data_IF_369398724806
#
_entry.id   IF_369398724806
#
_cell.length_a   1.000
_cell.length_b   1.000
_cell.length_c   1.000
_cell.angle_alpha   90.00
_cell.angle_beta   90.00
_cell.angle_gamma   90.00
#
_symmetry.space_group_name_H-M   'P 1'
#
loop_
_entity.id
_entity.type
_entity.pdbx_description
1 polymer ?
#
# COMPACT_ATOMS: atom_id res chain seq x y z
N UNK A 1 -20.30 -14.17 -6.15
CA UNK A 1 -20.23 -14.11 -7.20
C UNK A 1 -18.86 -13.40 -7.56
N UNK A 2 -17.63 -13.57 -8.37
CA UNK A 2 -16.47 -13.17 -7.99
C UNK A 2 -16.19 -11.80 -7.70
N UNK A 3 -14.93 -10.92 -6.99
CA UNK A 3 -14.68 -9.68 -6.98
C UNK A 3 -14.57 -9.38 -8.11
N UNK A 4 -15.13 -7.60 -8.65
CA UNK A 4 -14.81 -7.18 -10.03
C UNK A 4 -13.66 -5.80 -9.51
N UNK A 5 -12.50 -6.09 -9.67
CA UNK A 5 -12.07 -4.93 -9.07
C UNK A 5 -11.60 -4.17 -10.94
N UNK A 6 -12.60 -3.71 -11.21
CA UNK A 6 -11.97 -2.93 -12.80
C UNK A 6 -11.36 -1.99 -12.55
N UNK A 7 -10.89 -1.28 -11.53
CA UNK A 7 -9.42 0.01 -11.36
C UNK A 7 -8.43 0.05 -10.82
N UNK A 8 -8.17 -1.10 -9.89
CA UNK A 8 -7.32 -1.34 -9.03
C UNK A 8 -5.75 -1.28 -10.15
N UNK A 9 -4.51 -0.24 -9.81
CA UNK A 9 -4.08 -0.39 -10.82
C UNK A 9 -2.18 -0.73 -9.96
N UNK A 10 -1.01 -1.65 -10.82
CA UNK A 10 -0.11 -2.12 -10.61
C UNK A 10 0.66 -0.59 -10.87
N UNK A 11 1.13 -0.29 -9.44
CA UNK A 11 1.70 1.35 -9.12
C UNK A 11 2.36 1.18 -7.93
N UNK A 12 3.43 0.05 -8.03
CA UNK A 12 4.24 -0.15 -7.02
C UNK A 12 5.57 1.44 -6.69
N UNK A 13 5.41 1.18 -5.09
CA UNK A 13 6.55 1.92 -4.79
C UNK A 13 7.30 1.70 -3.74
N UNK A 14 8.63 2.04 -3.67
CA UNK A 14 10.12 1.55 -3.03
C UNK A 14 10.35 1.85 -1.49
N UNK A 15 11.04 0.88 -0.90
CA UNK A 15 11.25 0.70 0.11
C UNK A 15 11.68 2.57 0.60
N UNK A 16 12.32 3.25 0.05
CA UNK A 16 12.47 4.51 0.58
C UNK A 16 11.25 5.29 0.86
N UNK A 17 10.09 4.89 -0.17
CA UNK A 17 9.31 5.51 0.02
C UNK A 17 8.16 5.25 1.41
N UNK A 18 8.63 3.92 1.64
CA UNK A 18 7.64 3.30 2.61
C UNK A 18 8.51 3.61 3.88
N UNK A 19 9.02 3.89 4.12
CA UNK A 19 9.66 4.30 5.30
C UNK A 19 9.33 5.77 5.42
N UNK A 20 9.04 6.84 4.39
CA UNK A 20 8.67 7.94 4.21
C UNK A 20 6.97 8.15 4.44
N UNK A 21 6.31 7.21 3.82
CA UNK A 21 5.10 7.09 4.57
C UNK A 21 4.47 6.94 5.66
N UNK A 22 5.10 5.55 6.05
CA UNK A 22 4.89 5.30 7.30
C UNK A 22 5.33 5.57 8.58
N UNK A 23 6.82 6.79 8.40
CA UNK A 23 7.30 6.94 9.49
C UNK A 23 8.17 5.60 9.89
N UNK A 24 8.58 4.85 9.12
CA UNK A 24 9.06 3.65 9.85
C UNK A 24 10.92 3.98 10.08
N UNK A 25 10.81 3.13 11.10
CA UNK A 25 12.34 3.72 12.12
C UNK A 25 13.39 2.58 11.98
N UNK A 26 14.66 2.08 12.05
CA UNK A 26 15.62 1.42 12.41
C UNK A 26 14.67 -0.29 12.74
N UNK A 27 14.56 0.32 13.88
CA UNK A 27 13.36 -0.84 14.92
C UNK A 27 12.20 -1.07 14.14
N UNK A 28 11.62 -0.84 13.47
CA UNK A 28 10.27 -0.82 12.88
C UNK A 28 10.68 -2.20 11.68
N UNK A 29 11.96 -1.78 11.00
CA UNK A 29 11.97 -2.53 9.61
C UNK A 29 12.79 -4.02 10.59
N UNK A 30 13.02 -4.13 11.93
CA UNK A 30 13.85 -5.50 11.87
C UNK A 30 12.17 -6.35 12.45
N UNK A 31 11.05 -5.82 12.86
CA UNK A 31 9.66 -6.25 13.16
C UNK A 31 9.32 -7.26 11.46
N UNK A 32 8.49 -8.38 12.39
CA UNK A 32 7.93 -9.24 11.62
C UNK A 32 6.86 -8.01 10.78
N UNK A 33 6.83 -7.87 9.55
CA UNK A 33 5.99 -6.95 8.89
C UNK A 33 5.07 -7.41 7.95
N UNK A 34 3.81 -7.06 7.86
CA UNK A 34 2.85 -7.56 6.46
C UNK A 34 2.66 -6.02 5.66
N UNK A 35 3.41 -6.74 4.34
CA UNK A 35 2.67 -5.48 3.69
C UNK A 35 1.55 -5.88 2.73
N UNK A 36 0.20 -4.88 3.33
CA UNK A 36 -1.04 -5.24 2.37
C UNK A 36 -1.39 -4.66 1.21
N UNK A 37 -1.59 -5.22 0.44
CA UNK A 37 -1.95 -4.51 -0.97
C UNK A 37 -0.92 -3.76 -1.60
N UNK A 38 0.25 -4.35 -1.61
CA UNK A 38 1.38 -3.88 -1.99
C UNK A 38 1.91 -3.93 -3.52
N UNK A 39 0.90 -4.68 -3.75
CA UNK A 39 1.18 -5.34 -5.92
C UNK A 39 2.52 -5.35 -6.04
N UNK A 40 2.62 -4.58 -6.78
CA UNK A 40 4.17 -4.33 -7.60
C UNK A 40 5.61 -3.55 -6.82
N UNK A 41 5.15 -3.23 -5.41
CA UNK A 41 5.96 -2.21 -4.65
C UNK A 41 7.42 -3.64 -4.43
N UNK A 42 8.71 -2.38 -4.69
CA UNK A 42 9.42 -3.17 -4.04
C UNK A 42 10.17 -2.87 -2.94
N UNK A 43 9.36 -2.81 -2.07
CA UNK A 43 9.56 -2.68 -0.55
C UNK A 43 10.28 -4.13 0.05
N UNK A 44 9.39 -4.75 -0.27
CA UNK A 44 9.51 -6.44 0.45
C UNK A 44 10.97 -6.79 0.03
N UNK A 45 11.41 -6.76 -1.55
CA UNK A 45 12.29 -7.00 -2.40
C UNK A 45 13.72 -6.26 -1.41
N UNK A 46 13.29 -4.91 -1.50
CA UNK A 46 14.83 -3.96 -1.13
C UNK A 46 14.76 -4.35 0.61
N UNK A 47 13.84 -4.66 1.46
CA UNK A 47 14.03 -4.84 2.63
C UNK A 47 14.39 -6.31 2.99
N UNK A 48 14.12 -7.57 2.31
CA UNK A 48 14.79 -8.71 2.35
C UNK A 48 16.15 -8.59 1.98
N UNK A 49 16.45 -7.58 0.70
CA UNK A 49 18.08 -7.46 0.47
C UNK A 49 18.74 -6.96 2.06
N UNK A 50 18.06 -6.31 2.57
CA UNK A 50 18.59 -5.48 3.99
C UNK A 50 18.81 -6.74 5.18
N UNK A 51 17.92 -7.90 4.77
CA UNK A 51 18.41 -9.07 5.88
C UNK A 51 16.80 -9.04 6.90
N UNK A 52 15.73 -7.96 6.86
CA UNK A 52 14.51 -7.80 7.22
C UNK A 52 13.56 -9.25 7.22
N UNK A 53 12.46 -8.88 7.84
CA UNK A 53 11.30 -10.01 7.57
C UNK A 53 9.93 -9.08 7.26
N UNK A 54 9.91 -9.80 6.14
CA UNK A 54 8.49 -8.86 5.35
C UNK A 54 7.58 -10.10 4.81
N UNK A 55 6.38 -10.28 5.17
CA UNK A 55 5.33 -10.85 3.77
C UNK A 55 4.59 -10.10 3.27
N UNK A 56 4.51 -10.18 2.00
CA UNK A 56 3.60 -8.96 1.28
C UNK A 56 2.00 -9.82 0.88
N UNK A 57 1.35 -9.51 1.22
CA UNK A 57 0.00 -10.13 0.94
C UNK A 57 -0.90 -9.40 -0.34
N UNK A 58 -1.31 -9.75 -1.67
CA UNK A 58 -2.11 -9.34 -2.35
C UNK A 58 -2.39 -10.14 -3.68
N UNK A 59 -4.33 -9.94 -4.05
CA UNK A 59 -4.20 -10.70 -5.29
C UNK A 59 -3.60 -10.62 -6.49
N UNK A 60 -2.90 -9.70 -7.12
CA UNK A 60 -2.16 -10.13 -7.99
C UNK A 60 -1.23 -11.20 -8.23
N UNK A 61 -0.55 -11.78 -7.06
CA UNK A 61 0.37 -12.79 -6.63
C UNK A 61 -0.42 -13.87 -7.02
N UNK A 62 -1.11 -14.13 -7.39
CA UNK A 62 -1.82 -15.49 -7.90
C UNK A 62 -0.83 -15.35 -9.95
N UNK A 63 -0.30 -14.22 -10.11
CA UNK A 63 -0.16 -14.29 -11.22
C UNK A 63 1.44 -14.50 -11.54
N UNK A 64 2.07 -15.00 -12.94
CA UNK A 64 3.19 -15.24 -12.67
C UNK A 64 4.51 -13.65 -13.08
N UNK A 65 5.29 -13.70 -12.75
CA UNK A 65 6.14 -12.34 -13.14
C UNK A 65 5.74 -11.77 -14.64
N UNK A 66 5.88 -12.58 -15.43
CA UNK A 66 5.88 -11.93 -16.86
C UNK A 66 4.17 -11.16 -16.92
N UNK A 67 2.71 -11.90 -16.36
CA UNK A 67 2.41 -11.67 -16.25
C UNK A 67 1.56 -10.30 -15.94
N UNK A 68 2.24 -10.04 -14.20
CA UNK A 68 2.31 -8.81 -13.65
C UNK A 68 3.27 -7.54 -14.82
N UNK A 69 4.10 -8.16 -15.25
CA UNK A 69 4.87 -7.20 -16.56
C UNK A 69 3.75 -6.45 -17.05
N UNK A 70 3.26 -7.47 -18.09
CA UNK A 70 2.16 -7.40 -18.79
C UNK A 70 0.66 -6.18 -18.64
N UNK A 71 0.65 -5.94 -17.29
CA UNK A 71 -0.10 -5.43 -16.91
C UNK A 71 0.25 -3.92 -16.27
N UNK A 72 1.67 -4.03 -15.38
CA UNK A 72 2.46 -2.90 -15.47
C UNK A 72 2.74 -2.28 -16.59
N UNK A 73 2.95 -2.47 -18.06
CA UNK A 73 3.33 -2.15 -19.28
C UNK A 73 1.98 -1.58 -19.61
N UNK A 74 1.01 -2.25 -19.45
CA UNK A 74 -0.61 -1.61 -20.27
C UNK A 74 -1.06 -0.04 -18.85
N UNK A 75 -0.84 -0.35 -17.65
CA UNK A 75 -1.11 0.68 -17.11
C UNK A 75 -0.51 1.67 -16.66
N UNK A 76 1.13 1.80 -17.24
CA UNK A 76 1.90 2.75 -17.26
C UNK A 76 1.75 4.31 -17.98
N UNK A 77 1.50 3.98 -19.21
CA UNK A 77 0.54 5.25 -19.44
C UNK A 77 -0.30 5.52 -19.64
N UNK A 78 -1.28 4.80 -18.91
CA UNK A 78 -2.61 5.26 -18.64
C UNK A 78 -2.56 6.08 -16.92
N UNK A 79 -1.45 6.07 -16.11
CA UNK A 79 -0.86 6.66 -14.80
C UNK A 79 -0.43 8.16 -15.02
N UNK A 80 0.35 7.61 -16.16
CA UNK A 80 1.32 8.84 -16.55
C UNK A 80 0.58 9.95 -17.30
N UNK A 81 -0.67 9.66 -18.10
CA UNK A 81 -1.26 10.74 -18.82
C UNK A 81 -2.40 11.13 -17.74
N UNK A 82 -3.33 10.51 -16.93
CA UNK A 82 -3.94 10.99 -16.06
C UNK A 82 -3.03 11.71 -14.84
N UNK A 83 -1.68 11.37 -14.72
CA UNK A 83 -0.92 12.49 -13.97
C UNK A 83 -0.59 13.81 -14.56
N UNK A 84 -0.35 13.62 -16.02
CA UNK A 84 -0.27 14.94 -16.63
C UNK A 84 -1.33 15.95 -16.71
N UNK A 85 -2.94 15.35 -16.71
CA UNK A 85 -3.71 15.77 -16.64
C UNK A 85 -4.25 16.31 -15.89
N UNK A 86 -4.03 16.26 -14.46
CA UNK A 86 -4.20 16.47 -12.89
C UNK A 86 -2.98 16.97 -12.28
N UNK A 87 -1.68 17.34 -12.78
CA UNK A 87 -0.61 17.65 -12.31
C UNK A 87 -1.25 18.94 -11.18
N UNK A 88 -2.06 19.64 -11.37
CA UNK A 88 -2.31 20.49 -10.18
C UNK A 88 -2.77 19.73 -8.62
N UNK A 89 -3.18 19.12 -8.88
CA UNK A 89 -3.30 17.71 -8.06
C UNK A 89 -2.10 17.04 -7.27
N UNK A 90 -0.63 17.63 -7.69
CA UNK A 90 0.68 17.32 -7.07
C UNK A 90 1.50 17.73 -6.72
N UNK A 91 2.58 17.66 -5.57
CA UNK A 91 3.77 18.14 -5.53
C UNK A 91 4.89 18.00 -5.79
N UNK A 92 5.87 18.49 -6.78
CA UNK A 92 6.77 18.56 -7.86
C UNK A 92 7.85 19.16 -7.35
N UNK A 93 8.68 18.78 -5.71
CA UNK A 93 9.22 19.31 -4.94
C UNK A 93 10.29 17.82 -5.33
N UNK A 94 9.85 16.90 -4.64
CA UNK A 94 10.70 15.80 -4.32
C UNK A 94 11.11 14.81 -5.79
N UNK A 95 9.95 14.61 -6.28
CA UNK A 95 9.77 14.08 -7.96
C UNK A 95 9.43 15.13 -8.91
N UNK A 96 10.60 15.57 -9.40
CA UNK A 96 10.64 17.14 -9.91
C UNK A 96 10.28 16.91 -11.26
N UNK A 97 9.56 15.78 -11.74
CA UNK A 97 9.07 16.02 -13.31
C UNK A 97 7.95 14.54 -13.47
N UNK A 98 7.21 14.16 -14.47
CA UNK A 98 6.39 13.20 -14.61
C UNK A 98 7.27 12.12 -15.52
N UNK A 99 8.43 12.24 -15.96
CA UNK A 99 8.92 11.64 -16.54
C UNK A 99 10.39 11.09 -15.28
N UNK A 100 10.42 11.58 -14.49
CA UNK A 100 11.07 11.44 -12.90
C UNK A 100 10.17 10.56 -12.13
N UNK A 101 8.74 11.06 -12.27
CA UNK A 101 7.41 9.84 -11.91
C UNK A 101 7.94 8.60 -12.24
N UNK A 102 7.72 8.25 -13.62
CA UNK A 102 7.69 7.47 -14.40
C UNK A 102 9.35 6.23 -14.35
N UNK A 103 10.19 6.95 -14.05
CA UNK A 103 11.96 6.58 -14.24
C UNK A 103 11.76 5.60 -12.58
N UNK A 104 11.38 6.54 -11.48
CA UNK A 104 11.23 6.14 -10.34
C UNK A 104 10.18 4.69 -10.28
N UNK A 105 8.62 4.83 -10.49
CA UNK A 105 8.30 4.33 -10.13
C UNK A 105 8.28 2.72 -11.16
N UNK A 106 8.70 2.80 -12.30
CA UNK A 106 9.17 1.31 -13.48
C UNK A 106 10.15 1.11 -12.16
N UNK A 107 11.51 2.11 -12.08
CA UNK A 107 12.78 1.20 -11.00
C UNK A 107 11.92 0.28 -10.18
N UNK A 108 11.52 0.56 -9.22
CA UNK A 108 10.47 -0.41 -8.18
C UNK A 108 10.20 -1.47 -8.74
N UNK A 109 8.91 -1.31 -9.72
CA UNK A 109 8.08 -1.88 -10.11
C UNK A 109 9.37 -3.62 -10.86
N UNK A 110 10.21 -2.70 -11.54
CA UNK A 110 11.28 -4.01 -12.07
C UNK A 110 12.27 -4.46 -10.86
N UNK A 111 12.32 -3.75 -9.75
CA UNK A 111 12.85 -4.52 -8.67
C UNK A 111 12.18 -5.82 -7.87
N UNK A 112 10.70 -5.61 -8.00
CA UNK A 112 9.75 -6.24 -7.26
C UNK A 112 9.81 -7.56 -8.25
N UNK A 113 9.72 -7.17 -10.03
CA UNK A 113 9.59 -8.48 -10.97
C UNK A 113 10.99 -9.11 -10.80
N UNK A 114 11.82 -8.69 -10.87
CA UNK A 114 13.37 -9.82 -10.83
C UNK A 114 12.92 -10.42 -9.21
N UNK A 115 12.77 -9.72 -8.49
CA UNK A 115 12.80 -10.62 -6.54
C UNK A 115 11.60 -11.27 -6.89
N UNK A 116 10.23 -11.41 -7.73
CA UNK A 116 8.93 -12.25 -7.34
C UNK A 116 8.89 -13.25 -7.10
N UNK A 117 9.67 -14.24 -8.58
CA UNK A 117 9.74 -15.84 -8.26
C UNK A 117 10.16 -16.27 -7.24
N UNK A 118 11.35 -15.43 -6.95
CA UNK A 118 12.48 -16.24 -5.60
C UNK A 118 11.58 -16.13 -4.27
N UNK A 119 10.60 -14.78 -4.45
CA UNK A 119 10.14 -14.43 -3.26
C UNK A 119 8.96 -15.61 -3.05
N UNK A 120 8.38 -15.54 -4.56
CA UNK A 120 7.11 -16.84 -3.86
C UNK A 120 7.38 -17.93 -3.46
N UNK A 121 8.66 -18.46 -3.80
CA UNK A 121 9.26 -19.68 -3.18
C UNK A 121 9.78 -19.63 -2.17
N UNK A 122 9.55 -18.49 -1.14
CA UNK A 122 10.11 -18.22 0.27
C UNK A 122 9.17 -17.76 1.01
N UNK A 123 7.48 -17.73 0.11
CA UNK A 123 6.52 -17.63 0.81
C UNK A 123 6.43 -16.24 1.67
N UNK A 124 7.42 -15.02 0.73
CA UNK A 124 7.43 -13.40 0.80
C UNK A 124 6.42 -12.93 0.26
N UNK A 125 5.84 -13.18 -1.13
CA UNK A 125 4.95 -12.80 -1.41
C UNK A 125 4.04 -14.35 -1.73
N UNK A 126 2.89 -13.76 -1.09
CA UNK A 126 1.28 -14.56 -0.81
C UNK A 126 0.13 -14.26 -1.65
N UNK A 127 -0.58 -14.92 -2.75
CA UNK A 127 -2.19 -14.70 -2.94
C UNK A 127 -2.78 -14.69 -1.54
N UNK A 128 -3.31 -13.45 -2.00
CA UNK A 128 -4.56 -13.25 -0.85
C UNK A 128 -5.20 -11.65 -0.86
N UNK A 129 -6.38 -11.30 -0.09
CA UNK A 129 -7.18 -10.03 -0.27
C UNK A 129 -7.99 -9.36 0.68
N UNK A 130 -8.02 -8.24 1.13
CA UNK A 130 -8.94 -8.24 1.90
C UNK A 130 -10.39 -8.50 1.93
N UNK A 131 -10.93 -8.64 2.65
CA UNK A 131 -10.46 -8.52 4.08
C UNK A 131 -10.65 -9.94 4.95
N UNK A 132 -10.30 -10.82 4.29
CA UNK A 132 -9.96 -11.69 4.63
C UNK A 132 -8.59 -12.45 3.88
N UNK A 133 -7.60 -12.63 5.38
CA UNK A 133 -5.75 -12.99 4.95
C UNK A 133 -6.17 -14.06 5.99
N UNK A 134 -4.79 -15.27 4.79
CA UNK A 134 -4.56 -16.34 5.36
C UNK A 134 -3.88 -16.39 6.41
N UNK A 135 -3.76 -15.63 7.56
CA UNK A 135 -2.52 -15.51 8.44
C UNK A 135 -3.59 -15.62 9.48
N UNK A 136 -2.71 -15.86 10.73
CA UNK A 136 -3.05 -15.98 12.31
C UNK A 136 -3.45 -15.45 13.02
N UNK A 137 -4.06 -15.20 13.82
CA UNK A 137 -4.10 -14.21 14.90
C UNK A 137 -2.98 -13.61 15.34
N UNK A 138 -2.58 -12.16 15.31
CA UNK A 138 -1.29 -11.33 15.73
C UNK A 138 0.18 -11.88 15.05
N UNK A 139 -0.33 -12.78 14.10
CA UNK A 139 1.01 -13.54 13.43
C UNK A 139 2.38 -12.31 13.02
N UNK A 140 1.51 -11.19 12.89
CA UNK A 140 2.71 -9.84 12.51
C UNK A 140 2.65 -9.43 13.78
N UNK A 141 3.71 -8.18 13.60
CA UNK A 141 4.22 -7.23 14.97
C UNK A 141 3.84 -5.93 13.86
N UNK A 142 3.75 -5.68 12.34
CA UNK A 142 3.63 -4.66 12.35
C UNK A 142 2.76 -4.75 10.60
N UNK A 143 1.26 -4.65 10.41
CA UNK A 143 1.15 -4.40 9.15
C UNK A 143 0.79 -2.99 8.32
N UNK A 144 1.34 -3.00 7.41
CA UNK A 144 1.21 -1.82 6.45
C UNK A 144 0.33 -1.65 5.36
N UNK A 145 -0.60 -1.20 5.18
CA UNK A 145 -1.52 -0.64 4.23
C UNK A 145 -1.39 0.72 3.49
N UNK A 146 -1.12 0.54 1.87
CA UNK A 146 -0.50 1.77 1.57
C UNK A 146 -1.79 2.34 0.73
N UNK A 147 -1.59 2.32 -0.51
CA UNK A 147 -2.87 3.54 -1.17
C UNK A 147 -3.79 2.71 -1.64
N UNK A 148 -4.53 1.33 -0.94
CA UNK A 148 -5.36 0.34 -1.23
C UNK A 148 -6.91 0.95 -1.02
N UNK A 149 -6.65 1.34 0.11
CA UNK A 149 -8.32 1.51 1.11
C UNK A 149 -9.02 2.93 0.73
N UNK A 150 -8.07 4.19 1.19
CA UNK A 150 -8.79 4.94 1.00
C UNK A 150 -8.68 6.10 -0.33
N UNK A 151 -7.21 5.58 -1.11
CA UNK A 151 -7.49 6.10 -2.55
C UNK A 151 -8.87 5.48 -3.48
N UNK A 152 -8.94 3.97 -3.45
CA UNK A 152 -10.37 3.84 -3.96
C UNK A 152 -11.36 3.85 -3.31
N UNK A 153 -12.09 4.97 -2.11
CA UNK A 153 -13.13 5.17 -1.74
C UNK A 153 -14.01 5.08 -2.64
N UNK A 154 -14.47 5.34 -3.79
CA UNK A 154 -15.43 5.23 -4.82
C UNK A 154 -15.38 4.08 -5.02
N UNK A 155 -14.53 2.50 -5.08
CA UNK A 155 -14.50 1.60 -5.38
C UNK A 155 -14.77 0.64 -4.24
N UNK A 156 -14.61 1.13 -3.29
CA UNK A 156 -14.35 -0.06 -2.45
C UNK A 156 -15.26 0.34 -0.73
N UNK A 157 -16.07 0.50 -0.87
CA UNK A 157 -17.39 0.33 0.33
C UNK A 157 -16.97 0.73 1.48
N UNK A 158 -18.03 1.63 2.54
CA UNK A 158 -17.68 1.80 4.03
C UNK A 158 -17.57 0.57 4.65
N UNK A 159 -18.72 -0.30 4.71
CA UNK A 159 -18.50 -1.72 4.79
C UNK A 159 -17.20 -2.26 4.59
N UNK A 160 -16.55 -2.57 2.97
CA UNK A 160 -15.41 -3.35 2.85
C UNK A 160 -14.09 -2.45 3.58
N UNK A 161 -14.06 -1.35 3.82
CA UNK A 161 -13.07 -0.44 5.24
C UNK A 161 -12.87 -1.04 5.89
N UNK A 162 -14.36 -1.03 6.17
CA UNK A 162 -14.24 -1.46 8.37
C UNK A 162 -13.85 -3.01 8.55
N UNK A 163 -14.26 -4.03 7.47
CA UNK A 163 -13.89 -5.31 7.41
C UNK A 163 -12.55 -5.70 7.29
N UNK A 164 -12.25 -4.64 6.48
CA UNK A 164 -10.51 -4.78 6.00
C UNK A 164 -9.69 -4.13 7.25
N UNK A 165 -9.84 -3.43 7.86
CA UNK A 165 -8.80 -2.60 9.03
C UNK A 165 -9.32 -3.94 10.21
N UNK A 166 -10.25 -4.30 10.30
CA UNK A 166 -10.75 -5.25 11.57
C UNK A 166 -9.98 -6.50 11.20
N UNK A 167 -9.58 -6.96 9.89
CA UNK A 167 -8.59 -8.10 9.48
C UNK A 167 -7.12 -7.46 9.50
N UNK A 168 -6.76 -6.21 9.32
CA UNK A 168 -5.45 -6.27 9.68
C UNK A 168 -5.20 -5.80 10.80
N UNK A 169 -6.14 -5.58 12.05
CA UNK A 169 -5.92 -5.61 13.23
C UNK A 169 -5.87 -6.74 13.94
N UNK A 170 -6.21 -8.05 13.26
CA UNK A 170 -6.06 -9.27 13.78
C UNK A 170 -5.72 -9.75 13.52
N UNK A 171 -4.46 -10.00 12.68
CA UNK A 171 -3.72 -10.61 11.96
C UNK A 171 -2.27 -9.63 12.29
N UNK A 172 -2.25 -8.70 12.81
CA UNK A 172 -0.88 -7.75 13.17
C UNK A 172 -1.38 -7.21 14.94
N UNK A 173 -0.36 -6.56 15.49
CA UNK A 173 -0.07 -5.69 17.14
C UNK A 173 -0.27 -4.29 16.61
N UNK A 174 0.48 -3.92 15.47
CA UNK A 174 0.39 -2.21 14.91
C UNK A 174 -0.57 -2.57 13.73
N UNK A 175 -1.02 -1.38 12.77
CA UNK A 175 -1.55 -1.29 11.63
C UNK A 175 -0.85 0.07 11.12
N UNK A 176 -0.22 0.40 10.11
CA UNK A 176 -0.39 1.75 9.82
C UNK A 176 -0.84 1.69 8.62
N UNK A 177 -1.82 2.77 7.93
CA UNK A 177 -2.48 3.40 6.68
C UNK A 177 -2.51 4.59 6.26
N UNK A 178 -2.09 4.62 4.93
CA UNK A 178 -1.72 5.48 4.40
C UNK A 178 -2.24 5.52 3.09
N UNK A 179 -2.42 7.10 2.65
CA UNK A 179 -2.88 8.24 3.09
C UNK A 179 -4.02 8.19 3.36
N UNK A 180 -4.79 8.85 4.21
CA UNK A 180 -6.50 9.31 4.28
C UNK A 180 -7.03 10.22 3.11
N UNK A 181 -6.59 10.18 1.99
CA UNK A 181 -6.93 10.41 1.17
C UNK A 181 -7.44 9.63 -0.03
N UNK A 182 -8.58 10.24 -1.18
CA UNK A 182 -8.94 9.75 -2.12
C UNK A 182 -8.00 10.01 -3.50
N UNK A 183 -8.46 9.71 -4.44
CA UNK A 183 -7.96 9.78 -6.01
C UNK A 183 -7.30 10.87 -6.52
N UNK A 184 -8.51 11.80 -5.83
CA UNK A 184 -8.99 13.45 -5.91
C UNK A 184 -8.33 14.26 -5.17
N UNK A 185 -7.37 13.58 -4.28
CA UNK A 185 -6.63 14.72 -3.56
C UNK A 185 -7.81 15.19 -2.44
N UNK A 186 -9.12 15.20 -1.72
CA UNK A 186 -9.75 14.97 -1.01
C UNK A 186 -9.63 14.02 0.41
N UNK A 187 -9.74 14.21 1.64
CA UNK A 187 -9.97 13.08 2.39
C UNK A 187 -11.02 12.31 2.28
N UNK A 188 -10.93 11.42 2.53
CA UNK A 188 -11.71 10.31 2.08
C UNK A 188 -13.03 10.51 3.58
N UNK A 189 -14.24 10.11 2.88
CA UNK A 189 -15.62 10.36 3.29
C UNK A 189 -15.64 9.87 4.08
N UNK A 190 -14.64 7.83 4.56
CA UNK A 190 -14.65 7.26 5.39
C UNK A 190 -13.81 7.32 6.54
N UNK A 191 -12.83 7.91 6.45
CA UNK A 191 -11.86 8.30 7.55
C UNK A 191 -12.64 8.65 8.75
N UNK A 192 -13.34 9.75 9.27
CA UNK A 192 -14.06 9.80 10.04
C UNK A 192 -14.90 8.86 10.73
N UNK A 193 -15.87 8.39 9.76
CA UNK A 193 -16.34 6.68 10.55
C UNK A 193 -15.79 5.52 11.21
N UNK A 194 -14.37 5.64 10.47
CA UNK A 194 -13.57 4.51 10.68
C UNK A 194 -13.31 4.80 11.96
N UNK A 195 -12.55 6.07 11.88
CA UNK A 195 -11.71 6.00 13.61
C UNK A 195 -12.84 6.20 14.59
N UNK A 196 -13.84 7.18 14.62
CA UNK A 196 -14.79 6.37 15.52
C UNK A 196 -15.52 5.31 16.15
N UNK A 197 -15.57 4.59 14.91
CA UNK A 197 -15.77 3.15 14.99
C UNK A 197 -14.99 2.46 15.65
N UNK A 198 -13.50 2.50 15.37
CA UNK A 198 -12.06 1.95 15.95
C UNK A 198 -12.42 2.82 17.56
N UNK A 199 -12.43 3.89 17.63
CA UNK A 199 -12.26 4.22 19.17
C UNK A 199 -13.46 4.36 20.02
N UNK A 200 -14.71 3.81 19.43
CA UNK A 200 -15.61 3.08 20.37
C UNK A 200 -15.66 1.64 20.67
N UNK A 201 -14.72 1.09 20.13
CA UNK A 201 -13.97 -0.12 20.60
C UNK A 201 -12.53 -0.50 21.37
N UNK A 202 -12.18 0.92 21.81
CA UNK A 202 -10.91 0.89 22.76
C UNK A 202 -9.70 0.61 22.09
N UNK A 203 -9.85 0.93 20.43
CA UNK A 203 -8.34 0.94 19.91
C UNK A 203 -8.07 2.40 19.80
N UNK A 204 -6.43 2.53 20.04
CA UNK A 204 -5.93 3.40 19.97
C UNK A 204 -5.19 3.67 18.85
N UNK A 205 -6.31 4.82 18.29
CA UNK A 205 -6.15 5.49 17.06
C UNK A 205 -5.64 6.75 17.12
N UNK A 206 -4.58 7.05 16.44
CA UNK A 206 -3.69 8.22 16.16
C UNK A 206 -3.85 8.59 14.13
N UNK A 207 -3.59 9.67 14.13
CA UNK A 207 -3.23 10.03 12.56
C UNK A 207 -2.19 10.68 12.96
N UNK A 208 -1.12 10.61 11.98
CA UNK A 208 0.10 11.33 12.28
C UNK A 208 0.62 11.86 10.64
N UNK A 209 0.75 12.84 11.10
CA UNK A 209 1.71 13.61 9.81
C UNK A 209 3.06 12.84 9.73
N UNK A 210 3.29 12.94 8.56
CA UNK A 210 4.54 11.72 7.59
C UNK A 210 5.38 12.90 7.14
N UNK A 211 6.61 12.54 6.57
CA UNK A 211 7.61 13.09 5.88
C UNK A 211 7.40 12.53 4.48
N UNK A 212 6.39 12.49 3.35
CA UNK A 212 6.07 11.92 2.54
C UNK A 212 5.01 12.92 1.55
N UNK A 213 5.18 13.42 0.71
CA UNK A 213 3.91 14.25 0.03
C UNK A 213 4.26 14.36 -1.66
N UNK A 214 3.58 13.28 -2.23
CA UNK A 214 3.29 13.67 -3.23
C UNK A 214 2.17 13.71 -4.12
N UNK A 215 0.83 13.72 -3.72
CA UNK A 215 -0.57 13.75 -3.92
C UNK A 215 -0.38 15.06 -2.87
N UNK A 216 -1.01 15.87 -3.12
CA UNK A 216 -1.34 17.17 -2.44
C UNK A 216 -1.96 16.63 -1.28
N UNK A 217 -1.35 17.36 0.09
CA UNK A 217 -2.26 17.00 1.28
C UNK A 217 -2.23 15.33 1.75
N UNK A 218 -1.62 14.47 1.02
CA UNK A 218 -1.22 13.42 0.90
C UNK A 218 0.01 12.63 1.93
N UNK A 219 -0.05 13.44 3.28
CA UNK A 219 0.86 13.38 4.06
C UNK A 219 0.90 13.22 5.10
N UNK A 220 -0.44 12.27 5.79
CA UNK A 220 -1.10 11.97 7.01
C UNK A 220 -1.57 10.03 6.74
N UNK A 221 -0.73 9.48 7.82
CA UNK A 221 -1.53 8.33 7.85
C UNK A 221 -2.44 7.78 9.13
N UNK A 222 -2.82 6.66 9.25
CA UNK A 222 -3.47 6.25 10.66
C UNK A 222 -3.00 5.40 11.13
N UNK A 223 -2.73 5.31 12.63
CA UNK A 223 -1.59 4.04 13.37
C UNK A 223 -2.68 3.62 13.92
N UNK A 224 -3.34 2.41 14.29
CA UNK A 224 -3.62 1.87 14.97
C UNK A 224 -3.19 0.85 15.86
N UNK A 225 -3.34 0.97 17.29
CA UNK A 225 -2.59 -0.22 18.28
C UNK A 225 -3.94 -0.94 19.01
#
# INVERSE_FOLDING_TARGET
>A
MAIRYYNIKPWGRSLKEYVRMFNLTPDDLERKILGCGDGSASFNAELTEQGGNITSVDPVYIFSADQIRQRIDKTYNDIIDQTQKNQDKFIWQEIGSIEELGRIRMSAMEKFLKDFAGGVMQNRYMPGELPFLPFSDKEFDLALCSHLLFLYTENLSLEFHLKSIEELCRVSNEVRIFPLLDANADRSPYAEPIIDYLRARNRNVKEIKVAYEFQKGGNTMLRIC
#
